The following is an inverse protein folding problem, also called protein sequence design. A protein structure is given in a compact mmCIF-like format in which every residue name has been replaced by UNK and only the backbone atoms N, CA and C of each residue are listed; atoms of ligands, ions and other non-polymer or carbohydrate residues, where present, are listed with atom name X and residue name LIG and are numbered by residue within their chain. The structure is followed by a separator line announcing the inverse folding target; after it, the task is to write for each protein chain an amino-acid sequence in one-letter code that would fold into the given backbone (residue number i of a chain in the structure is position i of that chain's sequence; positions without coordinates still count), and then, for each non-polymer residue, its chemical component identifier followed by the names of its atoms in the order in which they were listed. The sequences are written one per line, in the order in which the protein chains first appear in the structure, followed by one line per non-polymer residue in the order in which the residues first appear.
data_IF_445854529857
#
_entry.id   IF_445854529857
#
_cell.length_a   1.000
_cell.length_b   1.000
_cell.length_c   1.000
_cell.angle_alpha   90.00
_cell.angle_beta   90.00
_cell.angle_gamma   90.00
#
_symmetry.space_group_name_H-M   'P 1'
#
loop_
_entity.id
_entity.type
_entity.pdbx_description
1 polymer ?
#
# COMPACT_ATOMS: atom_id res chain seq x y z
N UNK A 1 12.40 2.79 22.66
CA UNK A 1 13.28 1.48 21.67
C UNK A 1 13.15 2.29 20.37
N UNK A 2 12.67 2.16 18.93
CA UNK A 2 13.48 2.68 17.41
C UNK A 2 13.75 4.48 17.93
N UNK A 3 12.77 5.50 17.89
CA UNK A 3 12.59 6.56 18.17
C UNK A 3 14.10 6.77 19.35
N UNK A 4 14.30 5.84 20.13
CA UNK A 4 15.16 6.48 21.68
C UNK A 4 16.24 6.10 20.72
N UNK A 5 16.42 4.95 20.36
CA UNK A 5 18.13 4.56 19.44
C UNK A 5 18.30 5.18 18.29
N UNK A 6 17.38 5.56 17.44
CA UNK A 6 17.69 6.89 16.73
C UNK A 6 18.27 8.31 17.65
N UNK A 7 17.82 8.50 19.04
CA UNK A 7 18.18 9.44 18.97
C UNK A 7 19.58 9.48 19.83
N UNK A 8 20.32 8.31 20.59
CA UNK A 8 21.04 7.67 21.69
C UNK A 8 22.00 6.85 20.82
N UNK A 9 21.84 6.72 19.92
CA UNK A 9 23.01 5.62 18.88
C UNK A 9 24.33 5.59 18.64
N UNK A 10 24.53 7.04 18.81
CA UNK A 10 25.64 8.03 18.68
C UNK A 10 26.43 8.17 20.44
N UNK A 11 25.62 7.62 21.05
CA UNK A 11 26.29 8.24 22.70
C UNK A 11 26.15 7.12 23.58
N UNK A 12 25.24 6.12 23.87
CA UNK A 12 24.88 4.81 24.34
C UNK A 12 24.75 3.75 23.56
N UNK A 13 25.92 3.05 23.78
CA UNK A 13 25.84 1.73 23.00
C UNK A 13 24.89 0.62 23.99
N UNK A 14 25.10 0.61 24.95
CA UNK A 14 24.56 -0.45 26.06
C UNK A 14 23.08 0.05 26.24
N UNK A 15 22.39 1.25 25.92
CA UNK A 15 21.44 1.43 25.71
C UNK A 15 20.49 1.30 24.59
N UNK A 16 20.74 1.02 23.49
CA UNK A 16 20.57 0.78 22.30
C UNK A 16 20.65 -1.19 22.19
N UNK A 17 21.80 -1.61 22.83
CA UNK A 17 22.04 -2.90 22.69
C UNK A 17 20.23 -3.27 23.51
N UNK A 18 20.00 -2.40 24.50
CA UNK A 18 18.70 -2.91 25.78
C UNK A 18 17.24 -2.74 24.57
N UNK A 19 17.56 -1.38 23.55
CA UNK A 19 16.61 -1.50 23.05
C UNK A 19 15.98 -2.46 22.20
N UNK A 20 17.33 -3.07 21.56
CA UNK A 20 17.13 -4.11 20.46
C UNK A 20 16.86 -5.34 21.12
N UNK A 21 17.19 -5.77 22.16
CA UNK A 21 16.68 -7.16 22.84
C UNK A 21 15.25 -7.10 23.42
N UNK A 22 14.73 -5.48 23.68
CA UNK A 22 13.56 -5.21 23.58
C UNK A 22 11.99 -5.66 22.79
N UNK A 23 12.68 -5.09 21.39
CA UNK A 23 12.40 -5.15 20.23
C UNK A 23 11.80 -6.49 19.93
N UNK A 24 13.06 -7.37 19.74
CA UNK A 24 13.15 -9.15 19.39
C UNK A 24 11.80 -9.58 20.83
N UNK A 25 12.02 -9.15 21.85
CA UNK A 25 10.95 -9.95 23.06
C UNK A 25 9.57 -9.48 22.54
N UNK A 26 9.63 -8.52 21.84
CA UNK A 26 7.94 -7.74 21.02
C UNK A 26 7.48 -8.49 19.97
N UNK A 27 8.81 -8.66 19.11
CA UNK A 27 8.72 -9.38 17.86
C UNK A 27 7.82 -11.04 18.39
N UNK A 28 8.95 -11.50 18.90
CA UNK A 28 8.80 -12.94 19.66
C UNK A 28 6.98 -13.05 19.72
N UNK A 29 6.63 -11.99 20.74
CA UNK A 29 5.46 -12.02 21.13
C UNK A 29 4.03 -11.73 20.51
N UNK A 30 3.88 -10.69 19.28
CA UNK A 30 3.82 -11.01 17.90
C UNK A 30 3.60 -12.24 17.12
N UNK A 31 4.55 -12.50 17.12
CA UNK A 31 4.65 -14.17 15.91
C UNK A 31 4.09 -14.80 16.97
N UNK A 32 4.14 -15.35 18.78
CA UNK A 32 3.30 -15.81 19.18
C UNK A 32 1.96 -15.84 19.27
N UNK A 33 1.52 -14.29 19.10
CA UNK A 33 0.18 -14.05 19.13
C UNK A 33 -0.64 -14.53 17.70
N UNK A 34 -0.20 -14.45 16.58
CA UNK A 34 0.27 -14.97 15.02
C UNK A 34 -0.53 -16.38 14.90
N UNK A 35 0.33 -16.88 15.55
CA UNK A 35 0.54 -18.67 15.55
C UNK A 35 -0.45 -19.32 16.45
N UNK A 36 -1.06 -18.44 17.99
CA UNK A 36 -1.78 -19.39 18.93
C UNK A 36 -3.26 -18.74 18.63
N UNK A 37 -3.38 -17.55 17.83
CA UNK A 37 -4.74 -16.85 17.86
C UNK A 37 -5.78 -18.09 16.95
N UNK A 38 -6.38 -18.65 17.68
CA UNK A 38 -7.15 -19.40 16.52
C UNK A 38 -9.05 -19.49 17.28
N UNK A 39 -9.85 -20.00 16.59
CA UNK A 39 -10.79 -20.51 16.96
C UNK A 39 -11.24 -21.75 16.11
N UNK A 40 -11.79 -22.69 17.41
CA UNK A 40 -11.94 -24.22 17.06
C UNK A 40 -10.46 -24.80 16.68
N UNK A 41 -10.27 -25.44 15.96
CA UNK A 41 -9.21 -25.86 15.05
C UNK A 41 -8.44 -24.80 14.21
N UNK A 42 -9.04 -23.94 13.89
CA UNK A 42 -8.63 -23.00 12.66
C UNK A 42 -7.90 -21.78 13.16
N UNK A 43 -6.72 -21.57 12.16
CA UNK A 43 -5.48 -20.58 12.97
C UNK A 43 -6.15 -19.50 12.29
N UNK A 44 -6.10 -18.35 12.96
CA UNK A 44 -6.73 -16.67 12.50
C UNK A 44 -5.55 -15.67 11.59
N UNK A 45 -4.42 -15.78 12.77
CA UNK A 45 -3.32 -15.16 12.42
C UNK A 45 -2.44 -15.39 11.96
N UNK A 46 -2.22 -16.11 11.37
CA UNK A 46 -0.64 -16.94 11.53
C UNK A 46 -1.02 -17.26 9.67
N UNK A 47 -1.79 -16.63 8.44
CA UNK A 47 -1.74 -16.36 7.12
C UNK A 47 -2.12 -17.96 6.51
N UNK A 48 -2.32 -18.97 7.51
CA UNK A 48 -2.97 -20.23 6.83
C UNK A 48 -4.62 -19.92 6.01
N UNK A 49 -5.17 -18.99 6.65
CA UNK A 49 -6.40 -19.03 5.94
C UNK A 49 -6.89 -17.65 4.91
N UNK A 50 -4.95 -17.24 4.49
CA UNK A 50 -4.83 -16.20 3.81
C UNK A 50 -4.62 -16.40 1.86
N UNK A 51 -4.92 -15.81 0.57
CA UNK A 51 -4.35 -15.42 -0.28
C UNK A 51 -2.72 -15.49 -0.06
N UNK A 52 -1.78 -16.29 -0.46
CA UNK A 52 -0.39 -16.50 -0.16
C UNK A 52 0.43 -16.32 -1.30
N UNK A 53 1.39 -15.98 -1.21
CA UNK A 53 2.09 -15.97 -2.43
C UNK A 53 3.52 -15.85 -2.45
N UNK A 54 4.57 -16.24 -3.49
CA UNK A 54 5.93 -16.32 -3.63
C UNK A 54 6.09 -16.20 -5.78
N UNK A 55 7.21 -14.84 -5.66
CA UNK A 55 7.78 -14.57 -6.93
C UNK A 55 9.14 -15.84 -6.82
N UNK A 56 9.14 -15.88 -8.22
CA UNK A 56 10.52 -16.95 -8.82
C UNK A 56 10.93 -15.58 -9.69
N UNK A 57 11.73 -15.02 -9.68
CA UNK A 57 12.68 -14.48 -11.07
C UNK A 57 13.39 -12.65 -10.21
N UNK A 58 14.10 -11.92 -10.67
CA UNK A 58 14.63 -11.27 -10.34
C UNK A 58 13.72 -9.98 -10.18
N UNK A 59 14.28 -9.35 -8.91
CA UNK A 59 13.38 -8.24 -9.06
C UNK A 59 12.05 -7.98 -8.80
N UNK A 60 11.65 -9.46 -8.82
CA UNK A 60 10.24 -9.53 -8.53
C UNK A 60 9.26 -9.91 -6.68
N UNK A 61 9.08 -9.27 -6.24
CA UNK A 61 8.38 -9.49 -4.86
C UNK A 61 6.86 -9.57 -4.86
N UNK A 62 6.24 -10.48 -3.99
CA UNK A 62 5.43 -10.91 -4.22
C UNK A 62 4.48 -9.84 -2.60
N UNK A 63 3.51 -8.99 -3.35
CA UNK A 63 3.17 -7.98 -2.24
C UNK A 63 1.58 -8.49 -1.75
N UNK A 64 0.71 -9.02 -2.52
CA UNK A 64 -0.23 -9.28 -2.41
C UNK A 64 -1.22 -10.23 -2.77
N UNK A 65 -2.09 -11.14 -2.43
CA UNK A 65 -3.25 -11.55 -3.48
C UNK A 65 -4.57 -11.11 -2.28
N UNK A 66 -5.66 -11.37 -2.75
CA UNK A 66 -7.29 -11.14 -2.10
C UNK A 66 -7.89 -12.61 -2.37
N UNK A 67 -8.90 -13.08 -1.08
CA UNK A 67 -9.56 -14.06 -1.12
C UNK A 67 -10.29 -14.20 -2.67
N UNK A 68 -10.50 -13.49 -3.73
CA UNK A 68 -10.87 -13.79 -4.76
C UNK A 68 -9.54 -14.32 -5.72
N UNK A 69 -8.39 -14.43 -5.58
CA UNK A 69 -7.10 -14.63 -6.84
C UNK A 69 -7.41 -16.22 -6.60
N UNK A 70 -7.28 -16.78 -7.66
CA UNK A 70 -7.35 -18.55 -7.65
C UNK A 70 -5.76 -18.88 -7.45
N UNK A 71 -5.83 -20.32 -7.25
CA UNK A 71 -4.73 -20.38 -6.96
C UNK A 71 -3.71 -21.00 -8.62
N UNK A 72 -2.67 -20.65 -8.33
CA UNK A 72 -2.04 -20.54 -9.50
C UNK A 72 -1.89 -22.07 -9.94
N UNK A 73 -1.31 -22.08 -11.05
CA UNK A 73 -0.74 -23.48 -11.77
C UNK A 73 0.35 -23.91 -11.35
N UNK A 74 0.88 -25.20 -11.64
CA UNK A 74 1.79 -25.73 -11.02
C UNK A 74 3.67 -24.80 -11.24
N UNK A 75 3.14 -24.36 -12.28
CA UNK A 75 4.02 -23.42 -12.96
C UNK A 75 4.25 -21.94 -12.62
N UNK A 76 3.31 -21.51 -11.36
CA UNK A 76 2.66 -20.31 -11.64
C UNK A 76 2.54 -19.72 -12.38
N UNK A 77 1.84 -18.47 -12.08
CA UNK A 77 1.38 -17.22 -13.40
C UNK A 77 2.52 -16.53 -13.77
N UNK A 78 2.57 -16.64 -15.31
CA UNK A 78 3.84 -15.71 -15.64
C UNK A 78 3.75 -14.51 -15.44
N UNK A 79 5.00 -13.94 -14.99
CA UNK A 79 4.78 -12.36 -15.13
C UNK A 79 5.68 -11.78 -16.41
N UNK A 80 5.12 -10.52 -16.98
CA UNK A 80 6.52 -10.06 -18.36
C UNK A 80 5.84 -9.16 -17.89
N UNK A 81 7.70 -7.74 -17.73
CA UNK A 81 7.42 -6.64 -17.78
C UNK A 81 8.01 -5.68 -19.47
N UNK A 82 6.68 -5.17 -19.48
CA UNK A 82 7.52 -4.15 -20.84
C UNK A 82 8.02 -3.00 -20.46
N UNK A 83 8.02 -2.25 -19.53
CA UNK A 83 8.23 -1.19 -18.43
C UNK A 83 8.60 -1.26 -17.55
N UNK A 84 9.73 -0.61 -16.97
CA UNK A 84 10.30 0.03 -15.90
C UNK A 84 9.64 0.90 -15.45
N UNK A 85 9.49 0.82 -13.96
CA UNK A 85 9.12 2.06 -13.37
C UNK A 85 10.25 3.06 -13.61
N UNK A 86 9.85 4.65 -13.36
CA UNK A 86 10.94 5.53 -13.41
C UNK A 86 10.21 6.22 -12.41
N UNK A 87 11.05 7.33 -11.81
CA UNK A 87 11.24 8.84 -11.02
C UNK A 87 11.19 9.51 -11.75
N UNK A 88 10.20 10.88 -11.43
CA UNK A 88 10.60 12.13 -12.04
C UNK A 88 11.89 12.61 -11.84
N UNK A 89 12.57 12.81 -12.51
CA UNK A 89 14.00 13.56 -12.97
C UNK A 89 14.46 13.94 -13.87
N UNK A 90 15.18 15.36 -13.01
CA UNK A 90 15.78 16.65 -13.30
C UNK A 90 17.51 16.56 -13.48
N UNK A 91 17.96 16.39 -14.65
CA UNK A 91 19.10 16.33 -14.71
C UNK A 91 19.90 17.14 -15.70
N UNK A 92 20.65 18.16 -15.07
CA UNK A 92 21.66 19.66 -15.53
C UNK A 92 22.50 18.94 -16.44
N UNK A 93 23.08 19.99 -16.98
CA UNK A 93 23.38 19.65 -18.73
C UNK A 93 24.98 20.39 -18.97
N UNK A 94 25.32 21.05 -18.02
CA UNK A 94 27.28 20.78 -17.82
C UNK A 94 27.05 20.56 -16.03
N UNK A 95 28.42 20.08 -15.47
CA UNK A 95 28.78 20.17 -14.27
C UNK A 95 28.97 21.69 -13.60
N UNK A 96 28.59 21.60 -12.23
CA UNK A 96 28.51 22.80 -11.74
C UNK A 96 30.28 22.88 -11.20
N UNK A 97 30.97 24.04 -10.97
CA UNK A 97 32.15 24.21 -10.63
C UNK A 97 32.57 25.70 -10.35
N UNK A 98 33.56 25.32 -9.79
CA UNK A 98 34.22 26.89 -8.99
C UNK A 98 34.29 27.85 -9.53
N UNK A 99 34.48 28.03 -10.84
CA UNK A 99 34.25 29.21 -11.69
C UNK A 99 32.86 29.72 -12.69
N UNK A 100 31.98 28.26 -12.73
CA UNK A 100 30.91 28.45 -13.62
C UNK A 100 29.90 29.03 -12.62
N UNK A 101 29.87 28.94 -11.39
CA UNK A 101 29.35 29.63 -10.13
C UNK A 101 29.39 31.23 -10.37
N UNK A 102 30.17 31.79 -10.32
CA UNK A 102 29.93 32.82 -10.53
C UNK A 102 30.26 33.79 -9.26
N UNK A 103 29.44 34.77 -8.63
CA UNK A 103 28.43 35.54 -7.68
C UNK A 103 28.07 34.20 -6.73
N UNK A 104 27.56 33.00 -7.31
CA UNK A 104 26.43 32.26 -6.56
C UNK A 104 25.34 31.80 -7.13
N UNK A 105 25.28 30.27 -7.28
CA UNK A 105 24.07 29.77 -7.14
C UNK A 105 22.30 29.88 -6.70
N UNK A 106 21.53 30.42 -7.12
CA UNK A 106 20.25 30.48 -6.62
C UNK A 106 19.78 29.15 -7.70
N UNK A 107 18.72 27.86 -6.53
CA UNK A 107 18.23 27.11 -7.47
C UNK A 107 16.60 27.36 -6.38
N UNK A 108 15.47 26.97 -7.25
CA UNK A 108 14.13 27.51 -6.76
C UNK A 108 13.52 25.81 -7.51
N UNK A 109 12.94 24.70 -6.32
CA UNK A 109 12.23 23.61 -6.61
C UNK A 109 11.23 23.69 -6.34
N UNK A 110 10.50 23.42 -7.44
CA UNK A 110 8.79 23.25 -6.51
C UNK A 110 8.11 21.78 -7.14
N UNK A 111 7.83 21.17 -6.21
CA UNK A 111 7.05 20.07 -6.03
C UNK A 111 5.52 20.18 -6.53
N UNK A 112 5.15 19.05 -7.18
CA UNK A 112 3.46 19.26 -8.01
C UNK A 112 3.22 17.32 -8.11
N UNK A 113 1.69 17.38 -7.62
CA UNK A 113 1.28 16.22 -8.18
C UNK A 113 1.01 16.06 -9.68
N UNK A 114 0.54 14.83 -10.30
CA UNK A 114 -0.14 14.87 -11.49
C UNK A 114 -1.52 13.66 -11.37
N UNK A 115 -2.72 14.48 -11.80
CA UNK A 115 -3.76 13.58 -11.76
C UNK A 115 -4.35 13.40 -13.41
N UNK A 116 -4.66 12.42 -13.27
CA UNK A 116 -5.29 12.12 -14.88
C UNK A 116 -6.65 12.51 -14.69
N UNK A 117 -6.78 13.79 -15.43
CA UNK A 117 -8.50 14.07 -15.58
C UNK A 117 -9.05 14.07 -17.37
N UNK A 118 -10.51 13.83 -17.25
CA UNK A 118 -10.99 13.53 -18.18
C UNK A 118 -10.91 14.21 -19.23
N UNK A 119 -9.68 15.18 -19.27
CA UNK A 119 -9.20 16.02 -20.76
C UNK A 119 -7.76 16.11 -20.50
N UNK A 120 -7.05 15.39 -19.87
CA UNK A 120 -5.50 15.54 -19.66
C UNK A 120 -4.97 15.40 -18.36
N UNK A 121 -3.98 15.35 -18.11
CA UNK A 121 -3.22 15.72 -17.16
C UNK A 121 -3.25 16.72 -16.22
N UNK A 122 -3.66 17.05 -15.32
CA UNK A 122 -3.62 18.24 -14.42
C UNK A 122 -2.87 18.49 -13.34
N UNK A 123 -1.57 19.31 -13.44
CA UNK A 123 -0.63 19.17 -12.28
C UNK A 123 -1.67 20.03 -11.10
N UNK A 124 -1.22 19.62 -9.88
CA UNK A 124 -2.49 20.23 -8.54
C UNK A 124 -0.98 20.20 -7.61
N UNK A 125 -0.69 21.47 -7.18
CA UNK A 125 -0.36 21.19 -5.84
C UNK A 125 -1.59 21.00 -4.30
N UNK A 126 -1.23 19.74 -4.07
CA UNK A 126 -2.12 19.03 -2.41
C UNK A 126 -1.71 20.53 -1.94
N UNK A 127 -2.80 21.47 -1.78
CA UNK A 127 -3.11 22.86 -0.66
C UNK A 127 -4.18 23.39 -1.53
N UNK A 128 -4.19 23.35 -3.13
CA UNK A 128 -5.11 24.10 -3.49
C UNK A 128 -6.55 24.75 -3.05
N UNK A 129 -7.43 23.40 -2.39
CA UNK A 129 -9.10 23.49 -2.56
C UNK A 129 -9.25 23.59 -0.92
N UNK A 130 -8.32 23.58 0.16
CA UNK A 130 -9.46 24.25 1.43
C UNK A 130 -8.31 24.91 2.18
N UNK A 131 -9.12 25.80 2.32
CA UNK A 131 -8.68 27.00 3.63
C UNK A 131 -7.54 27.78 2.88
N UNK A 132 -8.01 29.69 2.55
CA UNK A 132 -6.64 30.48 2.53
C UNK A 132 -5.71 30.01 2.70
N UNK A 133 -4.28 30.20 1.75
CA UNK A 133 -3.00 30.24 2.36
C UNK A 133 -2.26 28.83 2.58
N UNK A 134 -2.01 28.25 1.74
CA UNK A 134 -0.61 27.54 1.95
C UNK A 134 -0.01 27.19 0.85
N UNK A 135 1.35 27.71 0.23
CA UNK A 135 2.00 26.98 -0.94
C UNK A 135 2.03 25.79 -1.33
N UNK A 136 2.00 25.01 -2.67
CA UNK A 136 3.12 23.87 -2.94
C UNK A 136 4.01 24.20 -1.76
N UNK A 137 4.54 22.98 -1.73
CA UNK A 137 6.24 22.77 -1.14
C UNK A 137 7.02 23.15 -2.26
N UNK A 138 8.45 23.68 -1.90
CA UNK A 138 9.02 24.25 -2.49
C UNK A 138 10.37 24.43 -1.61
N UNK A 139 11.55 24.08 -2.59
CA UNK A 139 13.01 24.46 -1.51
C UNK A 139 13.45 25.45 -2.50
N UNK A 140 14.28 26.08 -1.67
CA UNK A 140 15.04 27.33 -2.41
C UNK A 140 16.35 27.34 -1.48
N UNK A 141 17.81 27.52 -2.29
CA UNK A 141 18.94 27.71 -1.73
C UNK A 141 19.27 29.18 -2.58
N UNK A 142 20.54 30.15 -1.94
CA UNK A 142 20.67 31.01 -2.61
C UNK A 142 22.06 31.59 -1.93
N UNK A 143 23.04 31.02 -2.71
CA UNK A 143 24.58 30.79 -2.30
C UNK A 143 25.11 32.07 -2.10
N UNK A 144 24.44 33.28 -2.90
CA UNK A 144 24.79 34.62 -2.92
C UNK A 144 25.05 35.83 -1.54
N UNK A 145 23.92 35.18 -0.49
CA UNK A 145 23.61 35.38 1.05
C UNK A 145 24.24 34.16 2.26
N UNK A 146 24.25 34.17 3.37
CA UNK A 146 24.83 33.58 4.89
C UNK A 146 25.77 32.40 4.64
N UNK A 147 25.84 31.40 5.35
CA UNK A 147 26.95 30.88 5.76
C UNK A 147 26.82 29.95 4.09
N UNK A 148 26.36 29.54 3.37
CA UNK A 148 26.77 28.78 2.02
C UNK A 148 27.51 30.02 0.95
N UNK A 149 27.16 31.03 1.42
CA UNK A 149 27.85 32.41 0.94
C UNK A 149 29.62 32.00 0.84
N UNK A 150 30.04 32.33 2.24
CA UNK A 150 30.97 32.40 2.79
C UNK A 150 31.86 31.11 2.62
N UNK A 151 31.15 30.00 2.69
CA UNK A 151 32.17 28.76 1.92
C UNK A 151 32.17 28.62 0.50
N UNK A 152 31.30 29.28 -0.29
CA UNK A 152 31.79 29.05 -1.80
C UNK A 152 33.04 30.24 -1.94
N UNK A 153 32.78 31.14 -1.56
CA UNK A 153 33.67 32.54 -1.24
C UNK A 153 35.26 31.82 -1.06
N UNK A 154 35.12 31.18 0.27
CA UNK A 154 36.65 31.20 0.95
C UNK A 154 36.79 30.09 -0.16
N UNK A 155 36.46 28.62 -1.22
CA UNK A 155 36.71 27.66 -2.09
C UNK A 155 37.40 28.34 -3.03
N UNK A 156 36.66 29.65 -3.69
CA UNK A 156 37.17 30.61 -4.92
C UNK A 156 38.47 31.74 -4.62
N UNK A 157 38.47 31.98 -3.24
CA UNK A 157 39.82 32.41 -2.88
C UNK A 157 40.36 31.33 -2.85
N UNK A 158 40.28 30.04 -2.00
CA UNK A 158 41.57 28.99 -2.11
C UNK A 158 41.88 29.13 -3.66
N UNK A 159 41.05 28.37 -4.45
CA UNK A 159 41.29 28.74 -6.23
C UNK A 159 42.14 29.33 -6.58
N UNK A 160 41.68 30.57 -6.12
CA UNK A 160 42.36 32.19 -7.33
C UNK A 160 43.64 32.22 -6.14
N UNK A 161 43.92 31.87 -5.04
CA UNK A 161 44.77 32.16 -4.84
C UNK A 161 46.35 31.26 -5.15
N UNK A 162 45.92 29.78 -5.43
CA UNK A 162 47.23 29.40 -5.19
C UNK A 162 46.08 27.57 -5.45
N UNK A 163 45.55 27.80 -7.73
CA UNK A 163 45.39 26.54 -8.34
C UNK A 163 46.21 25.64 -8.30
N UNK A 164 47.57 25.52 -7.37
CA UNK A 164 48.21 24.40 -7.82
C UNK A 164 48.10 23.46 -6.51
N UNK A 165 48.36 24.30 -5.39
CA UNK A 165 47.33 23.58 -4.20
C UNK A 165 45.99 23.32 -3.85
N UNK A 166 45.31 24.36 -4.84
CA UNK A 166 43.85 24.09 -4.68
C UNK A 166 43.63 23.32 -6.34
N UNK A 167 43.35 22.45 -6.52
CA UNK A 167 43.26 21.78 -8.58
C UNK A 167 41.93 22.30 -8.66
N UNK A 168 41.05 22.71 -9.62
CA UNK A 168 40.07 22.93 -10.33
C UNK A 168 39.25 21.89 -10.09
N UNK A 169 39.74 20.77 -10.15
CA UNK A 169 38.48 19.52 -9.97
C UNK A 169 38.28 19.46 -8.58
N UNK A 170 39.07 19.31 -7.50
CA UNK A 170 38.88 19.20 -5.88
C UNK A 170 37.96 20.56 -5.97
N UNK A 171 38.03 21.31 -6.15
CA UNK A 171 37.66 22.56 -5.79
C UNK A 171 36.14 22.82 -5.96
N UNK A 172 35.58 22.12 -7.81
CA UNK A 172 35.11 22.01 -8.35
C UNK A 172 33.65 21.35 -7.60
N UNK A 173 34.43 19.83 -7.22
CA UNK A 173 33.81 18.87 -6.24
C UNK A 173 33.42 19.68 -5.20
N UNK A 174 34.01 20.41 -4.33
CA UNK A 174 33.89 20.85 -2.94
C UNK A 174 32.63 21.97 -2.81
N UNK A 175 32.74 22.52 -4.18
CA UNK A 175 31.29 23.57 -4.38
C UNK A 175 30.01 22.50 -4.72
N UNK A 176 30.17 21.56 -5.50
CA UNK A 176 29.27 20.67 -6.12
C UNK A 176 28.81 19.89 -4.77
N UNK A 177 29.15 19.64 -3.62
CA UNK A 177 29.02 18.46 -2.47
C UNK A 177 28.24 19.79 -1.41
N UNK A 178 28.52 21.17 -1.34
CA UNK A 178 28.23 22.05 -0.52
C UNK A 178 26.93 21.94 -0.95
N UNK A 179 26.45 22.38 -2.65
CA UNK A 179 25.51 22.61 -3.00
C UNK A 179 24.19 21.67 -2.86
N UNK A 180 24.67 20.33 -3.33
CA UNK A 180 23.71 19.36 -2.86
C UNK A 180 23.30 19.32 -1.41
N UNK A 181 24.44 19.44 -0.52
CA UNK A 181 24.16 19.25 0.84
C UNK A 181 22.83 20.18 1.41
N UNK A 182 23.21 21.57 1.21
CA UNK A 182 22.32 22.79 1.56
C UNK A 182 21.25 22.48 0.93
N UNK A 183 21.08 21.53 0.08
CA UNK A 183 19.73 21.49 -0.81
C UNK A 183 18.68 20.40 -1.25
N UNK A 184 19.43 19.34 -0.22
CA UNK A 184 19.08 17.81 0.56
C UNK A 184 18.44 18.63 1.51
N UNK A 185 19.00 19.34 2.72
CA UNK A 185 18.74 20.08 4.04
C UNK A 185 17.39 20.45 3.79
N UNK A 186 17.50 21.10 2.50
CA UNK A 186 15.75 22.13 2.66
C UNK A 186 14.74 21.60 2.03
N UNK A 187 14.91 20.24 1.09
CA UNK A 187 14.01 19.44 0.73
C UNK A 187 13.45 18.81 2.43
N UNK A 188 14.36 18.20 3.46
CA UNK A 188 13.79 17.97 4.38
C UNK A 188 13.09 18.69 5.24
N UNK A 189 13.73 19.71 5.44
CA UNK A 189 13.35 21.00 6.15
C UNK A 189 11.77 21.26 5.57
N UNK A 190 11.39 21.52 4.40
CA UNK A 190 10.62 21.83 3.49
C UNK A 190 9.24 19.96 3.16
N UNK A 191 9.70 19.07 3.77
CA UNK A 191 8.79 17.78 3.90
C UNK A 191 8.82 17.22 2.48
N UNK A 192 9.86 17.74 1.79
CA UNK A 192 9.38 17.25 0.19
C UNK A 192 10.54 15.64 -0.19
N UNK A 193 9.60 15.09 -0.99
CA UNK A 193 10.09 13.28 -1.03
C UNK A 193 11.35 13.56 -2.21
N UNK A 194 11.98 14.36 -2.50
CA UNK A 194 13.47 14.64 -3.23
C UNK A 194 14.48 14.10 -2.76
N UNK A 195 15.66 14.44 -3.58
CA UNK A 195 16.69 13.67 -3.39
C UNK A 195 17.84 14.79 -4.69
N UNK A 196 18.81 15.28 -4.74
CA UNK A 196 20.20 15.65 -5.39
C UNK A 196 21.34 14.70 -4.91
N UNK A 197 21.64 14.26 -6.09
CA UNK A 197 22.78 13.70 -6.26
C UNK A 197 23.71 13.60 -7.98
N UNK A 198 25.00 13.65 -7.70
CA UNK A 198 26.23 13.69 -8.73
C UNK A 198 25.64 12.84 -9.64
N UNK A 199 25.59 12.54 -11.07
CA UNK A 199 26.17 12.02 -12.00
C UNK A 199 27.64 11.37 -12.35
N UNK A 200 27.86 10.34 -12.66
CA UNK A 200 29.35 10.38 -12.92
C UNK A 200 29.71 11.20 -14.42
N UNK A 201 29.15 11.70 -14.94
CA UNK A 201 29.41 12.91 -15.46
C UNK A 201 29.43 14.06 -14.89
N UNK A 202 29.62 14.24 -13.84
CA UNK A 202 29.60 15.44 -12.59
C UNK A 202 28.39 16.06 -12.79
N UNK A 203 27.14 15.81 -13.07
CA UNK A 203 25.44 16.62 -13.36
C UNK A 203 25.51 16.91 -12.04
N UNK A 204 24.51 17.59 -11.52
CA UNK A 204 23.50 17.33 -11.07
C UNK A 204 22.47 17.17 -11.24
N UNK A 205 22.29 16.00 -10.54
CA UNK A 205 20.70 15.67 -10.79
C UNK A 205 19.46 15.34 -9.69
N UNK A 206 18.79 15.98 -9.57
CA UNK A 206 17.09 16.11 -8.69
C UNK A 206 16.57 14.87 -9.21
N UNK A 207 15.91 14.06 -7.81
CA UNK A 207 15.14 13.22 -8.62
C UNK A 207 13.62 13.16 -7.61
N UNK A 208 12.88 12.62 -7.87
CA UNK A 208 11.39 12.53 -6.78
C UNK A 208 12.41 10.64 -6.08
N UNK A 209 11.70 10.77 -4.72
CA UNK A 209 12.11 9.34 -4.46
C UNK A 209 10.86 8.29 -4.63
N UNK A 210 9.62 8.30 -4.45
CA UNK A 210 8.34 8.02 -5.10
C UNK A 210 8.57 7.79 -6.89
N UNK A 211 8.00 6.08 -6.84
CA UNK A 211 8.09 6.34 -8.61
C UNK A 211 6.73 6.58 -9.10
N UNK A 212 6.29 6.28 -10.58
CA UNK A 212 5.28 6.51 -11.14
C UNK A 212 5.14 7.74 -11.42
N UNK A 213 4.11 7.90 -12.19
CA UNK A 213 3.56 8.91 -13.32
C UNK A 213 2.93 10.28 -11.96
N UNK A 214 2.55 9.87 -11.17
CA UNK A 214 2.04 10.87 -9.94
C UNK A 214 2.46 11.70 -9.26
N UNK A 215 4.09 12.02 -9.34
CA UNK A 215 4.86 12.96 -8.93
C UNK A 215 6.00 13.78 -9.85
N UNK A 216 5.84 14.43 -10.06
CA UNK A 216 6.95 15.61 -10.71
C UNK A 216 7.07 16.70 -9.97
N UNK A 217 8.45 18.13 -10.59
CA UNK A 217 8.48 18.91 -10.03
C UNK A 217 8.63 19.82 -10.87
N UNK A 218 9.62 21.22 -10.67
CA UNK A 218 9.82 21.75 -11.27
C UNK A 218 11.58 22.69 -11.22
N UNK A 219 12.45 22.70 -12.12
CA UNK A 219 13.46 23.41 -11.19
C UNK A 219 13.94 24.82 -11.87
N UNK A 220 13.78 25.72 -11.15
CA UNK A 220 14.81 26.93 -11.72
C UNK A 220 15.73 27.35 -10.95
N UNK A 221 17.44 27.74 -12.25
CA UNK A 221 18.59 27.70 -11.71
C UNK A 221 18.97 29.36 -12.43
N UNK A 222 19.63 30.00 -11.53
CA UNK A 222 20.30 31.61 -12.46
C UNK A 222 21.40 31.28 -12.84
N UNK A 223 22.31 29.95 -12.90
CA UNK A 223 23.08 29.92 -13.58
C UNK A 223 22.95 28.96 -14.99
N UNK A 224 23.25 29.60 -16.07
CA UNK A 224 22.43 28.62 -17.54
C UNK A 224 23.45 27.50 -17.65
N UNK A 225 22.65 26.69 -17.66
CA UNK A 225 23.45 25.33 -18.60
C UNK A 225 23.49 24.10 -17.58
N UNK A 226 23.83 24.86 -15.81
CA UNK A 226 24.28 24.22 -14.84
C UNK A 226 22.92 23.07 -14.71
N UNK A 227 21.85 23.47 -14.54
CA UNK A 227 20.43 22.73 -14.36
C UNK A 227 19.40 23.45 -15.26
N UNK A 228 19.09 24.94 -15.73
CA UNK A 228 18.15 25.21 -16.36
C UNK A 228 18.91 25.64 -17.67
N UNK A 229 18.29 25.54 -18.65
CA UNK A 229 19.36 26.30 -19.98
C UNK A 229 18.91 27.54 -19.92
N UNK A 230 17.96 28.12 -19.39
CA UNK A 230 17.04 29.57 -19.45
C UNK A 230 17.98 30.03 -17.94
N UNK A 231 18.25 31.67 -17.65
CA UNK A 231 18.48 31.83 -16.21
C UNK A 231 17.05 32.10 -16.04
N UNK A 232 16.80 31.61 -14.37
CA UNK A 232 15.75 31.97 -13.47
C UNK A 232 14.37 31.95 -14.47
N UNK A 233 14.53 30.98 -15.73
CA UNK A 233 13.21 30.28 -15.96
C UNK A 233 12.82 28.58 -15.20
N UNK A 234 11.69 28.50 -15.24
CA UNK A 234 11.42 27.18 -14.21
C UNK A 234 11.50 26.19 -15.56
N UNK A 235 11.57 24.91 -15.74
CA UNK A 235 11.62 23.59 -16.05
C UNK A 235 10.97 22.73 -15.63
N UNK A 236 10.25 21.91 -16.30
CA UNK A 236 9.76 20.65 -15.77
C UNK A 236 10.79 19.85 -15.95
N UNK A 237 10.34 18.89 -14.53
CA UNK A 237 11.37 17.40 -14.87
C UNK A 237 10.84 16.85 -15.58
N UNK A 238 11.82 16.02 -16.42
CA UNK A 238 10.85 14.20 -17.10
C UNK A 238 10.39 13.50 -16.26
N UNK A 239 9.05 13.25 -16.74
CA UNK A 239 8.30 12.38 -15.81
C UNK A 239 8.83 11.29 -15.37
N UNK A 240 8.17 10.81 -14.36
CA UNK A 240 8.27 9.14 -14.12
C UNK A 240 7.15 8.08 -14.82
N UNK A 241 7.69 7.26 -14.60
CA UNK A 241 6.80 6.14 -15.18
C UNK A 241 6.22 5.03 -14.42
N UNK A 242 5.07 4.59 -14.62
CA UNK A 242 4.54 3.21 -13.73
C UNK A 242 5.30 2.16 -14.63
N UNK A 243 5.07 1.32 -13.56
CA UNK A 243 5.39 -0.13 -14.06
C UNK A 243 4.41 -0.49 -14.93
N UNK A 244 4.86 -1.15 -16.16
CA UNK A 244 3.86 -2.01 -17.14
C UNK A 244 3.95 -3.14 -17.98
N UNK A 245 3.11 -3.98 -17.80
CA UNK A 245 3.56 -5.45 -18.07
C UNK A 245 1.98 -6.09 -17.67
N UNK A 246 2.18 -7.69 -17.57
CA UNK A 246 1.19 -8.55 -18.06
C UNK A 246 1.67 -9.85 -16.42
N UNK A 247 0.48 -10.02 -16.13
CA UNK A 247 0.31 -11.17 -15.09
C UNK A 247 -0.73 -12.57 -15.54
N UNK A 248 -0.06 -13.62 -15.56
CA UNK A 248 -0.92 -14.93 -16.25
C UNK A 248 -1.06 -14.60 -18.04
N UNK A 249 -0.87 -13.52 -18.50
CA UNK A 249 -0.92 -13.35 -20.26
C UNK A 249 -2.22 -12.14 -20.42
N UNK A 250 -2.41 -11.58 -19.13
CA UNK A 250 -3.00 -10.23 -19.21
C UNK A 250 -2.85 -8.87 -18.69
N UNK A 251 -2.83 -8.10 -19.19
CA UNK A 251 -2.43 -6.66 -19.12
C UNK A 251 -3.10 -6.40 -17.22
N UNK A 252 -1.86 -5.96 -16.80
CA UNK A 252 -2.11 -5.51 -15.49
C UNK A 252 -2.41 -3.91 -15.21
N UNK A 253 -2.08 -3.69 -13.99
CA UNK A 253 -2.70 -2.26 -13.91
C UNK A 253 -1.27 -2.06 -13.19
N UNK A 254 -0.50 -1.00 -13.61
CA UNK A 254 0.58 -0.38 -12.94
C UNK A 254 1.02 0.69 -12.45
N UNK A 255 1.05 0.39 -10.94
CA UNK A 255 1.37 2.31 -10.03
C UNK A 255 3.02 2.38 -9.17
N UNK A 256 3.18 3.33 -9.88
CA UNK A 256 4.95 3.14 -9.84
C UNK A 256 5.59 1.70 -9.48
N UNK A 257 6.20 0.98 -8.53
CA UNK A 257 6.76 -0.06 -8.71
C UNK A 257 5.71 -1.66 -8.74
N UNK A 258 4.28 -1.36 -8.33
CA UNK A 258 3.52 -2.21 -8.43
C UNK A 258 3.16 -2.34 -9.63
N UNK A 259 2.51 -3.79 -9.43
CA UNK A 259 1.65 -4.37 -10.98
C UNK A 259 0.41 -4.99 -10.38
N UNK A 260 -0.88 -4.64 -10.54
CA UNK A 260 -1.43 -5.34 -9.95
C UNK A 260 -2.62 -5.88 -11.16
N UNK A 261 -3.07 -7.65 -11.04
CA UNK A 261 -3.76 -8.59 -11.98
C UNK A 261 -4.93 -7.55 -11.72
N UNK A 262 -5.74 -7.73 -13.00
CA UNK A 262 -6.88 -7.09 -13.05
C UNK A 262 -8.35 -8.04 -12.46
N UNK A 263 -9.45 -7.61 -12.31
CA UNK A 263 -10.22 -8.44 -11.93
C UNK A 263 -10.97 -9.52 -12.84
N UNK A 264 -11.37 -10.38 -12.96
CA UNK A 264 -11.89 -11.23 -13.85
C UNK A 264 -10.34 -12.05 -14.68
N UNK A 265 -9.68 -11.81 -14.19
CA UNK A 265 -8.33 -12.57 -15.23
C UNK A 265 -7.63 -13.75 -14.51
N UNK A 266 -7.19 -14.95 -14.92
CA UNK A 266 -7.20 -15.82 -13.98
C UNK A 266 -6.34 -15.60 -12.92
N UNK A 267 -5.41 -14.26 -12.73
CA UNK A 267 -4.48 -13.81 -11.75
C UNK A 267 -5.07 -12.78 -10.73
N UNK A 268 -6.59 -12.92 -11.13
CA UNK A 268 -7.11 -11.24 -10.46
C UNK A 268 -6.86 -11.27 -9.07
N UNK A 269 -6.43 -10.00 -8.57
CA UNK A 269 -5.98 -9.51 -7.20
C UNK A 269 -5.04 -9.87 -7.03
N UNK A 270 -4.26 -10.24 -7.88
CA UNK A 270 -2.46 -10.52 -7.25
C UNK A 270 -1.62 -9.27 -7.48
N UNK A 271 -1.07 -8.89 -6.61
CA UNK A 271 -0.26 -7.23 -6.72
C UNK A 271 1.21 -8.13 -6.50
N UNK A 272 2.25 -7.65 -7.34
CA UNK A 272 3.17 -7.96 -7.32
C UNK A 272 4.31 -6.81 -7.48
N UNK A 273 5.27 -6.42 -6.47
CA UNK A 273 6.56 -5.55 -6.62
C UNK A 273 7.62 -5.36 -7.86
N UNK A 274 7.91 -4.74 -9.03
CA UNK A 274 9.14 -5.29 -9.74
C UNK A 274 10.12 -3.58 -9.51
N UNK A 275 11.44 -4.18 -8.74
CA UNK A 275 12.26 -3.17 -8.42
C UNK A 275 13.52 -2.70 -8.86
N UNK A 276 13.23 -3.55 -9.94
CA UNK A 276 14.35 -3.02 -11.43
C UNK A 276 14.81 -1.42 -11.20
N UNK A 277 15.83 -1.01 -11.04
CA UNK A 277 16.01 0.66 -11.30
C UNK A 277 17.01 0.94 -12.94
N UNK A 278 17.11 1.77 -13.25
CA UNK A 278 17.65 1.99 -14.65
C UNK A 278 19.14 2.61 -14.44
N UNK A 279 20.07 2.00 -14.79
CA UNK A 279 21.57 2.62 -13.95
C UNK A 279 22.23 3.46 -15.51
N UNK A 280 23.27 3.80 -14.91
CA UNK A 280 23.80 4.40 -16.00
C UNK A 280 24.45 3.39 -16.54
N UNK A 281 24.66 3.29 -17.92
CA UNK A 281 25.81 3.34 -19.33
C UNK A 281 26.64 3.80 -19.46
N UNK A 282 28.30 3.31 -19.49
CA UNK A 282 29.12 3.86 -19.95
C UNK A 282 29.42 3.97 -21.08
N UNK A 283 29.14 4.80 -21.88
CA UNK A 283 29.18 5.41 -23.54
C UNK A 283 30.76 5.45 -24.19
N UNK A 284 31.46 5.11 -25.01
CA UNK A 284 32.72 5.68 -25.31
C UNK A 284 32.48 6.74 -26.41
N UNK A 285 33.01 7.99 -26.01
CA UNK A 285 33.12 9.07 -26.79
C UNK A 285 34.51 9.07 -28.00
N UNK A 286 33.72 9.38 -29.40
CA UNK A 286 35.09 9.15 -30.71
C UNK A 286 35.26 10.39 -31.00
N UNK A 287 36.44 10.95 -31.45
CA UNK A 287 36.53 11.68 -32.27
C UNK A 287 36.53 12.06 -33.55
N UNK A 288 36.30 12.90 -34.65
CA UNK A 288 35.73 12.85 -36.26
C UNK A 288 36.86 11.54 -36.92
N UNK A 289 37.95 11.25 -36.05
CA UNK A 289 38.73 10.42 -36.96
C UNK A 289 38.55 8.78 -36.61
N UNK A 290 37.55 8.57 -35.56
CA UNK A 290 36.91 7.42 -35.04
C UNK A 290 38.13 7.00 -33.69
N UNK A 291 38.89 7.80 -32.98
CA UNK A 291 39.30 7.22 -31.74
C UNK A 291 39.03 7.86 -30.22
N UNK A 292 39.01 7.02 -29.88
CA UNK A 292 38.50 7.02 -28.20
C UNK A 292 38.75 8.09 -27.61
N UNK A 293 38.55 9.21 -27.59
CA UNK A 293 38.76 10.74 -26.75
C UNK A 293 38.20 10.77 -25.09
N UNK A 294 37.01 9.72 -25.05
CA UNK A 294 36.82 9.59 -23.19
C UNK A 294 35.53 8.91 -23.37
N UNK A 295 34.61 8.98 -22.48
CA UNK A 295 33.50 8.30 -22.44
C UNK A 295 32.49 8.94 -21.68
N UNK A 296 31.43 9.22 -21.95
CA UNK A 296 30.12 9.81 -21.51
C UNK A 296 29.36 8.96 -20.74
N UNK A 297 28.48 9.29 -19.99
CA UNK A 297 26.99 8.26 -19.12
C UNK A 297 25.76 8.77 -19.70
N UNK A 298 25.26 7.62 -19.80
CA UNK A 298 23.80 8.03 -20.68
C UNK A 298 22.91 6.70 -19.42
N UNK A 299 21.26 7.19 -19.11
CA UNK A 299 20.72 6.16 -18.67
C UNK A 299 20.59 5.12 -19.32
N UNK A 300 20.21 4.29 -18.95
CA UNK A 300 20.19 2.78 -19.94
C UNK A 300 18.48 3.10 -20.60
N UNK A 301 18.64 2.95 -21.88
CA UNK A 301 17.17 2.79 -22.40
C UNK A 301 16.06 1.57 -21.64
N UNK A 302 14.64 1.56 -21.65
CA UNK A 302 13.71 0.58 -20.98
C UNK A 302 14.09 -0.87 -21.95
N UNK A 303 14.61 -0.59 -23.02
CA UNK A 303 14.65 -2.14 -23.92
C UNK A 303 15.73 -2.65 -23.50
N UNK A 304 16.66 -2.08 -22.74
CA UNK A 304 18.00 -3.20 -22.48
C UNK A 304 17.58 -4.25 -20.33
N UNK A 305 16.55 -2.87 -20.14
CA UNK A 305 16.07 -3.34 -18.71
C UNK A 305 14.67 -4.62 -18.59
N UNK A 306 13.83 -4.35 -20.00
CA UNK A 306 12.99 -4.95 -19.72
C UNK A 306 12.79 -6.05 -21.32
N UNK A 307 11.87 -6.60 -21.54
CA UNK A 307 11.48 -7.16 -22.92
C UNK A 307 12.20 -8.51 -23.10
N UNK A 308 12.39 -9.44 -22.18
CA UNK A 308 12.57 -10.27 -22.14
C UNK A 308 11.24 -10.91 -22.39
N UNK A 309 10.75 -12.42 -22.84
CA UNK A 309 9.69 -12.80 -23.12
C UNK A 309 8.94 -13.03 -21.50
N UNK A 310 9.54 -12.85 -20.41
CA UNK A 310 9.12 -13.67 -18.93
C UNK A 310 10.27 -13.04 -18.30
N UNK A 311 10.18 -12.05 -17.17
CA UNK A 311 10.79 -11.90 -15.99
C UNK A 311 10.80 -12.78 -14.66
N UNK A 312 9.42 -13.65 -14.56
CA UNK A 312 9.46 -14.64 -13.83
C UNK A 312 8.19 -14.93 -13.62
N UNK A 313 7.71 -15.73 -12.78
CA UNK A 313 6.23 -16.72 -11.65
C UNK A 313 6.04 -15.91 -10.60
N UNK A 314 4.68 -15.62 -10.31
CA UNK A 314 4.28 -15.47 -8.90
C UNK A 314 3.19 -17.13 -8.88
N UNK A 315 3.73 -17.59 -7.83
CA UNK A 315 2.61 -18.78 -7.47
C UNK A 315 2.15 -18.26 -5.77
N UNK A 316 0.73 -18.52 -6.18
CA UNK A 316 -0.73 -18.27 -5.63
C UNK A 316 -0.72 -19.45 -4.88
N UNK A 317 -1.17 -19.52 -3.34
CA UNK A 317 -1.91 -20.68 -3.03
C UNK A 317 -3.01 -19.94 -1.80
N UNK A 318 -4.37 -20.31 -2.41
CA UNK A 318 -5.17 -19.63 -1.94
C UNK A 318 -6.02 -21.06 -0.92
N UNK A 319 -5.90 -19.83 0.70
CA UNK A 319 -6.33 -20.63 1.89
C UNK A 319 -7.21 -20.10 2.28
N UNK A 320 -7.76 -19.19 1.69
CA UNK A 320 -8.80 -18.33 2.05
C UNK A 320 -10.50 -19.12 2.01
N UNK A 321 -11.43 -19.07 2.89
CA UNK A 321 -12.30 -20.14 3.18
C UNK A 321 -13.92 -19.11 2.75
N UNK A 322 -14.63 -19.94 2.51
CA UNK A 322 -15.96 -19.51 2.30
C UNK A 322 -16.75 -19.70 3.89
N UNK A 323 -17.53 -18.82 4.52
CA UNK A 323 -18.72 -18.76 5.55
C UNK A 323 -19.90 -19.11 5.08
N UNK A 324 -20.44 -20.27 5.46
CA UNK A 324 -21.73 -20.08 5.43
C UNK A 324 -22.20 -19.83 6.55
N UNK A 325 -22.90 -18.84 6.87
CA UNK A 325 -23.81 -18.40 7.82
C UNK A 325 -25.35 -18.62 7.95
N UNK A 326 -25.52 -19.19 7.02
CA UNK A 326 -27.32 -20.07 6.93
C UNK A 326 -27.07 -21.61 6.28
N UNK A 327 -27.58 -22.26 6.76
CA UNK A 327 -28.69 -23.35 6.22
C UNK A 327 -28.97 -23.57 4.78
N UNK A 328 -29.41 -22.18 3.95
CA UNK A 328 -29.34 -22.23 2.79
C UNK A 328 -28.46 -21.74 2.22
N UNK A 329 -27.22 -22.01 1.75
CA UNK A 329 -26.06 -22.45 0.96
C UNK A 329 -25.76 -21.23 0.17
N UNK A 330 -26.85 -20.05 0.74
CA UNK A 330 -26.61 -18.57 -0.87
C UNK A 330 -25.37 -17.99 -0.30
N UNK A 331 -25.14 -17.59 1.06
CA UNK A 331 -24.51 -16.17 1.32
C UNK A 331 -22.99 -16.76 1.59
N UNK A 332 -22.20 -16.89 0.95
CA UNK A 332 -21.06 -17.17 1.17
C UNK A 332 -19.90 -15.90 0.95
N UNK A 333 -19.70 -14.89 1.63
CA UNK A 333 -18.56 -14.26 1.55
C UNK A 333 -16.97 -14.83 1.74
N UNK A 334 -16.63 -15.09 1.32
CA UNK A 334 -15.12 -15.48 1.24
C UNK A 334 -14.04 -14.50 2.06
N UNK A 335 -13.44 -14.76 2.95
CA UNK A 335 -12.54 -14.68 3.77
C UNK A 335 -11.36 -14.74 4.28
N UNK A 336 -10.35 -13.79 4.06
CA UNK A 336 -9.25 -13.96 3.91
C UNK A 336 -8.50 -13.35 5.41
N UNK A 337 -8.05 -14.48 6.33
CA UNK A 337 -6.99 -13.80 7.39
C UNK A 337 -5.69 -13.59 7.53
N UNK A 338 -4.97 -12.34 7.12
CA UNK A 338 -4.02 -12.10 6.66
C UNK A 338 -2.90 -12.72 7.86
N UNK A 339 -1.50 -12.75 7.28
CA UNK A 339 -0.55 -13.16 8.36
C UNK A 339 -0.21 -11.66 9.57
N UNK A 340 -0.28 -12.00 10.56
CA UNK A 340 0.32 -10.64 11.65
C UNK A 340 1.73 -11.19 12.17
N UNK A 341 2.43 -12.08 11.55
CA UNK A 341 4.07 -12.26 11.72
C UNK A 341 4.79 -11.89 11.33
N UNK A 342 5.60 -10.86 12.24
CA UNK A 342 6.74 -9.63 12.52
C UNK A 342 7.29 -9.80 10.56
N UNK A 343 7.93 -11.59 10.02
CA UNK A 343 7.60 -11.53 8.79
C UNK A 343 7.22 -11.06 7.47
N UNK A 344 5.69 -10.82 8.00
CA UNK A 344 4.91 -10.67 7.16
C UNK A 344 4.10 -8.96 7.37
N UNK A 345 4.94 -8.36 8.34
CA UNK A 345 4.55 -7.08 8.40
C UNK A 345 5.27 -5.81 8.01
N UNK A 346 5.22 -4.68 7.37
CA UNK A 346 5.89 -3.64 7.51
C UNK A 346 6.49 -3.86 6.12
N UNK A 347 6.50 -4.61 5.14
CA UNK A 347 6.99 -5.38 3.71
C UNK A 347 7.10 -4.66 2.68
N UNK A 348 8.02 -4.30 1.99
CA UNK A 348 7.75 -3.80 0.86
C UNK A 348 7.87 -2.00 1.26
N UNK A 349 8.86 -1.49 2.35
CA UNK A 349 9.15 -0.06 2.78
C UNK A 349 11.01 -0.10 1.72
N UNK A 350 11.00 1.11 1.17
CA UNK A 350 12.30 1.20 1.27
C UNK A 350 13.07 1.94 2.32
N UNK A 351 14.33 1.78 2.31
CA UNK A 351 15.34 1.57 3.36
C UNK A 351 17.04 1.59 3.29
N UNK A 352 17.88 2.42 4.05
CA UNK A 352 19.06 2.32 3.89
C UNK A 352 20.01 0.93 3.86
N UNK A 353 19.18 0.39 5.12
CA UNK A 353 19.22 -1.20 5.75
C UNK A 353 18.95 -2.58 5.23
N UNK A 354 18.64 -2.63 4.32
CA UNK A 354 17.66 -3.54 3.43
C UNK A 354 17.03 -4.57 4.09
N UNK A 355 16.12 -3.90 5.54
CA UNK A 355 15.17 -4.78 6.15
C UNK A 355 14.20 -4.90 5.15
N UNK A 356 13.26 -6.36 5.38
CA UNK A 356 12.57 -6.47 4.41
C UNK A 356 11.06 -6.95 4.99
N UNK A 357 11.43 -6.34 6.13
CA UNK A 357 9.84 -6.70 7.37
C UNK A 357 10.56 -6.30 8.49
N UNK A 358 9.12 -6.14 9.39
CA UNK A 358 9.58 -6.27 10.86
C UNK A 358 10.60 -7.39 11.47
N UNK A 359 10.84 -8.49 10.88
CA UNK A 359 11.67 -9.46 11.59
C UNK A 359 13.21 -9.27 11.34
N UNK A 360 13.49 -8.05 10.45
CA UNK A 360 14.65 -7.54 9.98
C UNK A 360 15.27 -6.45 10.65
N UNK A 361 14.64 -5.93 11.38
CA UNK A 361 14.93 -4.50 12.20
C UNK A 361 15.79 -4.34 13.34
N UNK A 362 16.98 -3.87 12.88
CA UNK A 362 18.54 -4.20 13.61
C UNK A 362 18.58 -2.38 14.43
N UNK A 363 18.35 -1.84 15.23
CA UNK A 363 18.37 -0.52 15.92
C UNK A 363 19.71 -0.03 16.34
N UNK A 364 20.35 -0.81 16.34
CA UNK A 364 21.69 -0.98 16.76
C UNK A 364 22.87 0.43 16.20
N UNK A 365 22.30 0.85 15.08
CA UNK A 365 22.76 2.17 14.33
C UNK A 365 21.59 3.56 14.48
N UNK A 366 22.38 4.63 13.98
CA UNK A 366 20.47 5.48 13.54
C UNK A 366 20.76 5.11 12.54
N UNK A 367 21.05 4.84 11.32
CA UNK A 367 19.86 4.60 10.09
C UNK A 367 19.24 3.60 10.34
N UNK A 368 19.53 2.34 10.66
CA UNK A 368 18.72 0.93 11.02
C UNK A 368 17.41 1.66 12.10
N UNK A 369 18.16 2.15 12.57
CA UNK A 369 16.66 2.85 13.78
C UNK A 369 15.85 3.59 12.93
N UNK A 370 16.02 4.23 12.30
CA UNK A 370 15.79 5.76 11.37
C UNK A 370 14.49 4.24 10.38
N UNK A 371 14.91 3.81 9.74
CA UNK A 371 14.99 2.50 8.78
C UNK A 371 13.57 1.82 9.48
N UNK A 372 13.94 1.25 10.44
CA UNK A 372 12.93 0.30 11.30
C UNK A 372 11.68 1.65 12.33
N UNK A 373 12.00 2.64 11.92
CA UNK A 373 10.50 3.70 12.24
C UNK A 373 9.55 3.37 11.02
N UNK A 374 10.46 3.26 9.58
CA UNK A 374 9.22 3.20 8.37
C UNK A 374 8.77 2.29 8.75
N UNK A 375 9.08 1.37 8.45
CA UNK A 375 9.04 -0.30 8.56
C UNK A 375 7.71 -0.14 10.06
N UNK A 376 7.63 0.11 10.85
CA UNK A 376 6.93 0.57 12.02
C UNK A 376 5.68 0.85 11.77
N UNK A 377 5.86 2.13 11.02
CA UNK A 377 4.92 2.97 10.85
C UNK A 377 3.39 2.39 9.53
N UNK A 378 4.47 1.32 8.78
CA UNK A 378 3.68 0.51 7.48
C UNK A 378 3.47 -0.65 8.39
N UNK A 379 3.93 -0.94 9.34
CA UNK A 379 3.10 -2.15 9.70
C UNK A 379 1.96 -2.10 10.62
N UNK A 380 2.19 -0.68 11.09
CA UNK A 380 0.80 -0.21 11.88
C UNK A 380 0.05 -0.07 10.83
N UNK A 381 -0.36 0.55 9.95
CA UNK A 381 -0.91 0.76 8.73
C UNK A 381 -1.60 -0.80 8.36
N UNK A 382 -0.45 -2.07 8.03
CA UNK A 382 -1.05 -3.39 7.69
C UNK A 382 -2.16 -3.85 8.72
N UNK A 383 -1.53 -3.89 9.94
CA UNK A 383 -2.41 -4.39 10.88
C UNK A 383 -3.80 -3.63 11.59
N UNK A 384 -4.06 -1.95 10.80
CA UNK A 384 -5.18 -1.63 11.11
C UNK A 384 -5.62 -1.80 10.05
N UNK A 385 -5.40 -2.21 8.54
CA UNK A 385 -6.16 -2.65 7.37
C UNK A 385 -6.56 -3.86 7.83
N UNK A 386 -5.69 -5.14 8.32
CA UNK A 386 -6.24 -6.28 8.63
C UNK A 386 -7.44 -6.22 10.05
N UNK A 387 -7.55 -4.91 10.59
CA UNK A 387 -9.01 -4.47 11.50
C UNK A 387 -10.08 -4.26 11.13
N UNK A 388 -9.59 -3.70 9.98
CA UNK A 388 -10.76 -3.10 9.16
C UNK A 388 -11.85 -4.46 8.90
N UNK A 389 -10.89 -5.19 7.77
CA UNK A 389 -11.65 -6.22 7.07
C UNK A 389 -12.34 -7.05 8.25
N UNK A 390 -12.00 -7.31 8.74
CA UNK A 390 -12.37 -8.06 10.24
C UNK A 390 -13.66 -7.66 10.54
N UNK A 391 -13.51 -6.07 10.99
CA UNK A 391 -14.51 -5.41 11.47
C UNK A 391 -15.88 -5.22 10.52
N UNK A 392 -15.54 -4.85 9.23
CA UNK A 392 -16.27 -5.41 7.95
C UNK A 392 -16.85 -6.33 8.13
N UNK A 393 -15.72 -7.34 8.14
CA UNK A 393 -16.70 -8.47 8.07
C UNK A 393 -17.25 -9.25 8.85
N UNK A 394 -17.48 -8.68 10.23
CA UNK A 394 -18.48 -8.88 11.46
C UNK A 394 -19.81 -7.93 10.94
N UNK A 395 -19.50 -6.99 10.45
CA UNK A 395 -20.99 -6.05 11.03
C UNK A 395 -21.38 -6.12 9.13
N UNK A 396 -20.63 -6.48 8.31
CA UNK A 396 -21.12 -6.65 6.74
C UNK A 396 -22.00 -7.98 6.94
N UNK A 397 -21.21 -9.50 7.14
CA UNK A 397 -21.91 -10.55 7.06
C UNK A 397 -22.06 -10.74 8.26
N UNK A 398 -21.39 -11.15 9.10
CA UNK A 398 -21.90 -12.07 10.55
C UNK A 398 -23.23 -11.26 11.05
N UNK A 399 -23.70 -10.31 11.74
CA UNK A 399 -24.57 -8.92 11.71
C UNK A 399 -25.57 -9.20 11.17
N UNK A 400 -25.30 -8.85 9.62
CA UNK A 400 -26.94 -8.94 8.93
C UNK A 400 -27.29 -10.53 8.76
N UNK A 401 -26.14 -11.41 8.82
CA UNK A 401 -27.08 -12.94 8.47
C UNK A 401 -27.81 -12.89 9.78
N UNK A 402 -26.93 -13.03 11.19
CA UNK A 402 -27.46 -13.02 12.12
C UNK A 402 -28.91 -12.33 12.69
N UNK A 403 -29.11 -10.93 12.22
CA UNK A 403 -30.60 -10.48 12.03
C UNK A 403 -31.43 -10.98 10.77
N UNK A 404 -31.40 -11.92 9.40
CA UNK A 404 -31.66 -12.39 8.76
C UNK A 404 -32.50 -14.29 9.97
N UNK A 405 -31.42 -14.36 10.46
CA UNK A 405 -31.87 -15.89 10.81
C UNK A 405 -32.42 -15.39 12.08
N UNK A 406 -32.47 -14.78 12.64
CA UNK A 406 -33.22 -14.18 13.40
C UNK A 406 -35.25 -13.59 13.37
N UNK A 407 -34.93 -12.97 11.88
CA UNK A 407 -36.36 -12.47 11.42
C UNK A 407 -36.83 -14.16 11.07
N UNK A 408 -36.25 -14.82 10.34
CA UNK A 408 -36.45 -16.05 9.79
C UNK A 408 -37.32 -17.04 10.90
N UNK A 409 -36.83 -17.03 12.18
CA UNK A 409 -36.87 -17.68 13.45
C UNK A 409 -38.46 -17.31 13.83
N UNK A 410 -38.21 -15.91 13.98
CA UNK A 410 -39.68 -15.11 14.60
C UNK A 410 -40.94 -15.56 13.68
N UNK A 411 -40.56 -15.30 12.12
CA UNK A 411 -41.56 -15.78 11.49
C UNK A 411 -42.06 -17.31 11.02
N UNK A 412 -41.24 -18.27 11.78
CA UNK A 412 -41.02 -19.84 11.84
C UNK A 412 -41.91 -19.68 13.03
N UNK A 413 -41.88 -19.07 14.36
CA UNK A 413 -42.65 -19.23 15.60
C UNK A 413 -43.85 -18.64 15.34
N UNK A 414 -44.27 -17.15 14.81
CA UNK A 414 -45.45 -17.03 14.17
C UNK A 414 -45.96 -17.87 13.49
N UNK A 415 -45.55 -18.18 12.49
CA UNK A 415 -46.33 -19.28 11.02
C UNK A 415 -47.04 -20.93 12.30
N UNK A 416 -46.00 -21.45 13.08
CA UNK A 416 -46.32 -22.31 13.98
C UNK A 416 -47.43 -21.83 15.41
N UNK A 417 -47.15 -20.89 15.69
CA UNK A 417 -48.27 -20.27 16.70
C UNK A 417 -49.63 -20.23 15.87
N UNK A 418 -49.74 -20.13 15.00
CA UNK A 418 -51.07 -19.78 14.13
C UNK A 418 -51.41 -21.09 13.98
N UNK A 419 -50.64 -22.25 13.34
CA UNK A 419 -50.84 -23.19 13.01
C UNK A 419 -51.53 -24.28 14.14
N UNK A 420 -50.86 -23.75 15.16
CA UNK A 420 -51.00 -24.65 16.61
C UNK A 420 -52.67 -23.70 17.26
N UNK A 421 -53.04 -22.81 16.97
CA UNK A 421 -54.10 -21.93 17.17
C UNK A 421 -55.13 -22.83 16.27
N UNK A 422 -54.93 -22.83 15.34
CA UNK A 422 -55.58 -23.14 14.17
C UNK A 422 -56.50 -24.35 14.41
N UNK A 423 -54.95 -25.79 15.00
CA UNK A 423 -55.91 -26.80 15.55
C UNK A 423 -56.66 -26.82 16.77
N UNK A 424 -56.20 -26.02 17.84
CA UNK A 424 -56.85 -25.66 18.97
C UNK A 424 -58.21 -25.10 18.94
N UNK A 425 -58.18 -24.15 17.68
CA UNK A 425 -59.95 -23.74 17.43
C UNK A 425 -60.72 -24.99 16.67
N UNK A 426 -60.18 -26.26 15.71
CA UNK A 426 -60.77 -27.10 15.36
C UNK A 426 -60.94 -28.15 16.07
N UNK A 427 -60.00 -28.37 17.12
CA UNK A 427 -60.54 -29.20 18.20
C UNK A 427 -61.03 -28.71 19.50
N UNK A 428 -61.20 -27.57 19.62
CA UNK A 428 -62.47 -26.88 20.42
C UNK A 428 -64.00 -26.91 20.04
N UNK A 429 -63.95 -26.76 18.11
CA UNK A 429 -65.28 -26.82 17.86
C UNK A 429 -66.22 -28.18 17.62
N UNK A 430 -64.62 -28.74 17.67
CA UNK A 430 -65.44 -30.72 17.83
C UNK A 430 -65.67 -31.00 19.25
N UNK A 431 -65.04 -30.48 20.26
CA UNK A 431 -65.54 -30.89 21.29
C UNK A 431 -66.93 -29.92 21.89
N UNK A 432 -67.30 -28.71 21.33
CA UNK A 432 -68.50 -27.83 21.48
C UNK A 432 -69.58 -28.77 20.92
N UNK A 433 -69.36 -29.15 19.40
CA UNK A 433 -70.06 -29.99 18.52
C UNK A 433 -70.57 -31.37 19.67
N UNK A 434 -70.24 -32.02 19.74
CA UNK A 434 -69.70 -33.25 20.72
C UNK A 434 -70.99 -33.04 21.94
N UNK A 435 -70.95 -31.93 22.90
CA UNK A 435 -70.98 -31.36 24.42
C UNK A 435 -72.44 -31.43 23.40
N UNK A 436 -72.69 -30.36 22.64
CA UNK A 436 -73.86 -29.68 22.32
C UNK A 436 -74.58 -30.98 21.54
N UNK A 437 -74.01 -32.28 21.11
CA UNK A 437 -75.06 -33.13 20.59
C UNK A 437 -75.36 -34.49 21.55
N UNK A 438 -74.71 -34.25 22.88
CA UNK A 438 -74.49 -34.89 24.07
C UNK A 438 -75.54 -34.79 24.82
N UNK A 439 -76.17 -33.31 25.04
CA UNK A 439 -77.17 -32.33 25.57
C UNK A 439 -78.33 -32.37 24.79
N UNK A 440 -78.37 -32.04 23.11
CA UNK A 440 -79.24 -32.40 22.26
C UNK A 440 -80.14 -33.72 22.65
N UNK A 441 -79.02 -35.08 22.59
CA UNK A 441 -79.24 -36.36 22.84
C UNK A 441 -79.95 -36.73 24.27
N UNK A 442 -79.66 -36.21 25.21
CA UNK A 442 -80.47 -36.00 26.65
C UNK A 442 -82.03 -35.58 26.44
N UNK A 443 -81.53 -34.47 26.12
CA UNK A 443 -82.97 -33.17 25.70
C UNK A 443 -84.10 -34.06 25.16
N UNK A 444 -83.57 -34.97 24.07
CA UNK A 444 -84.40 -35.82 22.75
C UNK A 444 -84.91 -36.45 23.89
N UNK A 445 -84.24 -37.25 24.48
CA UNK A 445 -84.33 -38.71 25.51
C UNK A 445 -85.70 -38.06 26.60
N UNK A 446 -85.57 -37.20 26.95
CA UNK A 446 -86.41 -36.27 27.57
C UNK A 446 -87.52 -35.93 27.51
N UNK A 447 -87.76 -35.48 26.01
CA UNK A 447 -89.12 -35.03 25.11
C UNK A 447 -89.36 -36.44 24.74
N UNK A 448 -88.77 -37.40 24.58
CA UNK A 448 -89.20 -38.79 23.98
C UNK A 448 -89.95 -39.21 25.27
N UNK A 449 -89.45 -39.04 26.26
CA UNK A 449 -89.98 -39.71 27.34
C UNK A 449 -91.66 -39.08 28.17
N UNK A 450 -91.54 -37.75 27.45
CA UNK A 450 -92.76 -36.93 27.68
C UNK A 450 -93.63 -37.29 27.34
N UNK A 451 -93.80 -37.57 26.09
CA UNK A 451 -94.84 -37.77 24.31
C UNK A 451 -95.83 -39.32 24.90
N UNK A 452 -94.97 -40.17 25.41
CA UNK A 452 -96.13 -40.90 26.12
C UNK A 452 -96.69 -40.50 27.06
N UNK A 453 -96.31 -40.08 28.53
CA UNK A 453 -96.83 -39.29 29.38
C UNK A 453 -98.18 -38.19 28.98
N UNK A 454 -97.92 -37.50 28.07
CA UNK A 454 -98.73 -37.12 27.25
C UNK A 454 -99.79 -37.47 26.91
N UNK A 455 -99.62 -38.47 26.22
CA UNK A 455 -100.92 -39.63 25.13
C UNK A 455 -101.57 -40.18 26.62
N UNK A 456 -100.99 -40.77 28.39
CA UNK A 456 -101.40 -40.87 28.71
C UNK A 456 -102.28 -40.19 29.21
N UNK A 457 -102.28 -38.43 29.88
CA UNK A 457 -102.92 -37.80 30.36
C UNK A 457 -103.96 -37.51 29.25
N UNK A 458 -104.22 -37.57 27.60
CA UNK A 458 -105.25 -37.99 27.15
C UNK A 458 -105.93 -39.02 27.04
N UNK A 459 -105.41 -39.72 27.12
CA UNK A 459 -106.49 -41.48 27.75
C UNK A 459 -107.69 -41.25 29.32
N UNK A 460 -107.07 -40.62 29.78
CA UNK A 460 -107.51 -40.00 31.69
C UNK A 460 -108.49 -39.38 31.72
N UNK A 461 -108.56 -37.90 30.59
CA UNK A 461 -109.46 -37.22 30.39
C UNK A 461 -111.06 -37.51 29.42
#
# INVERSE_FOLDING_TARGET
MAVHAANEAANDKLMVEADQLEIEQKLQTLDSIARNTSFGSIKLLDGSMGANGTTVGDNLSFVSANQYTPTSPEKGYIVDIHQASTRARFEGKIPLSVENIGDGIQIIVNEFETLDAVNGRKKINENSEKSGGTQGKFAKIDSRFGELKEQIAQIQKNYQRDPDAYPFEQMSKEVRTLVMYYLNKEFEESGMEMEIFESPDQRLVMRHKEFGDGHSFSVTCNVPGVLTERPMVAEDAMEGLNVEGTIAGYSAIGKGQYLTAREGTPAQGVQIRYDRELDYIELPVFDEMGNRVGSTYKLEPQEMVVGAPMEGFVHISQGSKDFYLDSNQGIAEPFSFISVRSNRLGQNVRNESDFNSLADIDVTDIQGARDAQLLIEKAIGDVSKVRADVGSFQKNTIEKTLGIVAQGADNLESSASTLRDTDVAEAMSRLTRDEIMTMTGQVALAQANQKPRTVLGLIRG
#
